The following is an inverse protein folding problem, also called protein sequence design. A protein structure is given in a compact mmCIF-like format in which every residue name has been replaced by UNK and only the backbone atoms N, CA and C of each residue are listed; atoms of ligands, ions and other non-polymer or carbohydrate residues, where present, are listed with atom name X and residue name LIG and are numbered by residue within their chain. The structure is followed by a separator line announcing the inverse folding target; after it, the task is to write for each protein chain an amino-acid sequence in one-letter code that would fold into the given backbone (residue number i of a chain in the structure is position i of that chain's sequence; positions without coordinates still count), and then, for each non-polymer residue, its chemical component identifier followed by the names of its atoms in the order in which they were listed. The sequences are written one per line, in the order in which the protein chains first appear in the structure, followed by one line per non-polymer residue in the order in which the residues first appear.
data_IF_109863671241
#
_entry.id   IF_109863671241
#
_cell.length_a   1.000
_cell.length_b   1.000
_cell.length_c   1.000
_cell.angle_alpha   90.00
_cell.angle_beta   90.00
_cell.angle_gamma   90.00
#
_symmetry.space_group_name_H-M   'P 1'
#
loop_
_entity.id
_entity.type
_entity.pdbx_description
1 polymer ?
#
# COMPACT_ATOMS: atom_id res chain seq x y z
N UNK A 1 -13.29 28.94 -14.03
CA UNK A 1 -12.40 30.59 -14.37
C UNK A 1 -11.17 29.51 -14.31
N UNK A 2 -10.39 28.67 -12.99
CA UNK A 2 -8.62 28.38 -13.61
C UNK A 2 -8.48 27.77 -14.20
N UNK A 3 -9.43 26.54 -14.62
CA UNK A 3 -8.83 25.68 -15.91
C UNK A 3 -8.89 26.26 -17.12
N UNK A 4 -9.53 27.58 -17.34
CA UNK A 4 -9.79 27.75 -18.81
C UNK A 4 -8.69 29.06 -18.73
N UNK A 5 -7.76 29.31 -17.90
CA UNK A 5 -6.94 30.71 -17.86
C UNK A 5 -5.55 29.95 -19.05
N UNK A 6 -5.69 31.17 -20.06
CA UNK A 6 -4.28 31.33 -20.73
C UNK A 6 -3.22 31.20 -20.52
N UNK A 7 -3.21 31.48 -18.91
CA UNK A 7 -1.83 31.32 -18.30
C UNK A 7 -1.46 30.03 -17.51
N UNK A 8 -0.72 29.54 -17.93
CA UNK A 8 -0.10 27.94 -17.52
C UNK A 8 -0.03 28.02 -16.06
N UNK A 9 0.43 28.80 -15.15
CA UNK A 9 0.56 27.97 -13.57
C UNK A 9 -0.92 28.14 -12.89
N UNK A 10 -1.98 29.12 -13.50
CA UNK A 10 -3.14 29.16 -13.36
C UNK A 10 -3.93 28.00 -13.51
N UNK A 11 -3.55 27.45 -14.84
CA UNK A 11 -4.13 25.86 -15.74
C UNK A 11 -4.14 25.07 -15.04
N UNK A 12 -2.55 25.46 -14.30
CA UNK A 12 -1.87 24.29 -13.34
C UNK A 12 -2.87 23.90 -11.96
N UNK A 13 -2.81 25.21 -11.33
CA UNK A 13 -3.41 25.25 -10.51
C UNK A 13 -5.03 24.83 -10.21
N UNK A 14 -5.86 25.02 -11.14
CA UNK A 14 -6.89 24.61 -11.69
C UNK A 14 -7.26 23.13 -11.74
N UNK A 15 -6.45 22.73 -12.00
CA UNK A 15 -6.10 20.86 -12.56
C UNK A 15 -5.79 20.64 -11.27
N UNK A 16 -4.57 20.91 -10.82
CA UNK A 16 -4.89 20.15 -9.41
C UNK A 16 -5.82 20.63 -8.50
N UNK A 17 -6.51 22.06 -8.10
CA UNK A 17 -7.81 21.47 -7.77
C UNK A 17 -8.76 20.68 -8.15
N UNK A 18 -9.17 20.58 -9.34
CA UNK A 18 -10.29 19.95 -10.10
C UNK A 18 -9.77 18.23 -9.55
N UNK A 19 -8.47 17.60 -9.74
CA UNK A 19 -7.81 16.61 -9.31
C UNK A 19 -8.31 15.84 -8.09
N UNK A 20 -8.24 17.30 -7.26
CA UNK A 20 -8.35 17.09 -5.91
C UNK A 20 -9.71 16.81 -5.23
N UNK A 21 -10.49 17.77 -5.63
CA UNK A 21 -12.13 17.76 -5.83
C UNK A 21 -12.40 16.05 -5.86
N UNK A 22 -11.99 15.84 -7.29
CA UNK A 22 -12.83 14.44 -8.05
C UNK A 22 -11.97 13.20 -6.73
N UNK A 23 -10.90 13.34 -6.26
CA UNK A 23 -10.15 11.82 -5.14
C UNK A 23 -11.35 12.17 -4.07
N UNK A 24 -11.64 13.30 -3.87
CA UNK A 24 -12.94 13.67 -2.19
C UNK A 24 -13.98 13.00 -2.75
N UNK A 25 -14.51 13.33 -4.02
CA UNK A 25 -15.68 12.82 -4.78
C UNK A 25 -16.16 11.29 -4.50
N UNK A 26 -14.52 10.70 -5.35
CA UNK A 26 -14.49 9.00 -5.44
C UNK A 26 -13.98 8.70 -3.90
N UNK A 27 -13.73 9.38 -2.83
CA UNK A 27 -13.46 8.74 -1.37
C UNK A 27 -14.82 8.96 -0.97
N UNK A 28 -15.71 9.45 -1.01
CA UNK A 28 -17.25 10.02 -0.34
C UNK A 28 -18.03 8.97 -1.02
N UNK A 29 -17.75 8.39 -2.44
CA UNK A 29 -18.72 8.15 -3.42
C UNK A 29 -18.30 6.13 -2.51
N UNK A 30 -17.10 5.98 -2.65
CA UNK A 30 -17.15 4.81 -1.88
C UNK A 30 -17.31 4.46 -0.80
N UNK A 31 -17.56 5.36 0.14
CA UNK A 31 -18.10 5.24 1.48
C UNK A 31 -18.88 5.21 1.67
N UNK A 32 -20.12 5.83 1.13
CA UNK A 32 -21.40 5.84 0.97
C UNK A 32 -21.98 4.27 0.14
N UNK A 33 -21.07 4.03 -0.82
CA UNK A 33 -21.50 2.56 -1.29
C UNK A 33 -20.93 1.64 -1.06
N UNK A 34 -20.55 1.56 0.22
CA UNK A 34 -18.98 0.26 0.72
C UNK A 34 -20.57 -0.54 1.06
N UNK A 35 -20.41 -1.80 0.78
CA UNK A 35 -21.79 -2.96 1.40
C UNK A 35 -21.70 -3.08 2.33
N UNK A 36 -22.89 -3.18 2.84
CA UNK A 36 -23.03 -3.24 4.35
C UNK A 36 -22.70 -4.55 4.87
N UNK A 37 -21.68 -5.43 5.01
CA UNK A 37 -21.62 -6.68 5.68
C UNK A 37 -22.96 -7.26 6.61
N UNK A 38 -23.23 -6.06 7.38
CA UNK A 38 -24.35 -6.59 7.97
C UNK A 38 -25.33 -7.35 7.69
N UNK A 39 -25.63 -6.51 6.73
CA UNK A 39 -26.53 -7.65 5.74
C UNK A 39 -26.94 -8.64 5.09
N UNK A 40 -25.42 -9.78 4.86
CA UNK A 40 -25.13 -10.66 4.79
C UNK A 40 -24.23 -11.18 5.29
N UNK A 41 -24.84 -12.13 6.54
CA UNK A 41 -24.20 -12.59 7.17
C UNK A 41 -23.62 -14.25 7.34
N UNK A 42 -23.35 -14.82 6.11
CA UNK A 42 -22.87 -15.25 5.48
C UNK A 42 -21.39 -14.96 5.10
N UNK A 43 -21.41 -13.61 4.58
CA UNK A 43 -20.25 -12.52 4.73
C UNK A 43 -18.93 -12.53 6.03
N UNK A 44 -20.35 -12.18 6.69
CA UNK A 44 -19.60 -12.07 8.32
C UNK A 44 -19.20 -13.38 9.04
N UNK A 45 -20.06 -14.28 9.03
CA UNK A 45 -19.53 -15.22 9.35
C UNK A 45 -18.15 -15.82 9.06
N UNK A 46 -18.04 -15.71 7.52
CA UNK A 46 -16.73 -15.86 7.02
C UNK A 46 -15.42 -15.21 7.80
N UNK A 47 -15.46 -14.07 7.63
CA UNK A 47 -14.44 -12.95 8.45
C UNK A 47 -14.61 -13.62 9.78
N UNK A 48 -15.72 -13.64 10.32
CA UNK A 48 -15.56 -14.25 11.93
C UNK A 48 -14.51 -15.52 12.23
N UNK A 49 -14.89 -16.54 11.35
CA UNK A 49 -14.30 -17.84 11.39
C UNK A 49 -12.62 -17.49 11.10
N UNK A 50 -12.29 -16.47 10.64
CA UNK A 50 -10.42 -16.61 10.18
C UNK A 50 -10.30 -15.51 11.00
N UNK A 51 -10.95 -15.10 11.70
CA UNK A 51 -10.15 -13.58 13.02
C UNK A 51 -9.60 -13.95 14.01
N UNK A 52 -10.61 -15.13 14.40
CA UNK A 52 -9.86 -15.86 15.97
C UNK A 52 -8.54 -17.05 15.56
N UNK A 53 -7.96 -17.32 13.99
CA UNK A 53 -6.55 -18.21 14.30
C UNK A 53 -5.27 -17.74 14.46
N UNK A 54 -5.53 -16.32 15.53
CA UNK A 54 -4.19 -16.54 16.07
C UNK A 54 -3.28 -15.14 14.86
N UNK A 55 -2.28 -16.12 15.08
CA UNK A 55 -1.05 -15.60 13.56
C UNK A 55 -1.77 -15.83 12.15
N UNK A 56 -2.24 -16.87 12.18
CA UNK A 56 -2.83 -17.67 11.09
C UNK A 56 -3.48 -16.57 10.72
N UNK A 57 -4.44 -15.80 11.40
CA UNK A 57 -4.97 -14.56 10.60
C UNK A 57 -4.77 -13.69 9.84
N UNK A 58 -3.08 -13.27 10.82
CA UNK A 58 -2.09 -12.09 10.03
C UNK A 58 -2.24 -12.80 8.95
N UNK A 59 -1.38 -13.95 8.79
CA UNK A 59 -0.87 -14.47 7.32
C UNK A 59 -1.70 -14.21 6.27
N UNK A 60 -3.33 -15.04 6.36
CA UNK A 60 -4.47 -14.96 5.74
C UNK A 60 -5.02 -13.69 5.04
N UNK A 61 -4.79 -12.52 5.87
CA UNK A 61 -4.69 -11.27 5.81
C UNK A 61 -4.21 -10.71 4.99
N UNK A 62 -2.64 -10.85 4.93
CA UNK A 62 -2.06 -10.17 4.52
C UNK A 62 -1.94 -10.82 2.97
N UNK A 63 -2.08 -11.64 2.58
CA UNK A 63 -2.47 -12.80 1.36
C UNK A 63 -3.76 -11.82 0.90
N UNK A 64 -4.90 -12.14 1.45
CA UNK A 64 -5.74 -11.27 0.75
C UNK A 64 -5.77 -9.63 0.42
N UNK A 65 -4.99 -9.17 1.09
CA UNK A 65 -4.80 -7.74 0.95
C UNK A 65 -3.81 -7.94 -0.32
N UNK A 66 -2.83 -8.61 -0.50
CA UNK A 66 -2.31 -8.79 -1.70
C UNK A 66 -3.05 -9.06 -2.90
N UNK A 67 -4.12 -9.98 -2.73
CA UNK A 67 -4.90 -10.43 -3.67
C UNK A 67 -5.82 -8.91 -4.54
N UNK A 68 -6.33 -8.72 -3.53
CA UNK A 68 -7.17 -7.45 -3.40
C UNK A 68 -6.85 -6.19 -4.46
N UNK A 69 -5.66 -6.04 -3.60
CA UNK A 69 -4.11 -4.91 -4.34
C UNK A 69 -4.08 -5.12 -5.57
N UNK A 70 -3.81 -6.31 -6.30
CA UNK A 70 -3.74 -7.14 -7.48
C UNK A 70 -4.49 -6.88 -8.74
N UNK A 71 -5.97 -7.47 -8.09
CA UNK A 71 -7.20 -6.99 -8.36
C UNK A 71 -7.68 -5.31 -8.66
N UNK A 72 -7.58 -4.56 -7.41
CA UNK A 72 -7.95 -3.54 -7.93
C UNK A 72 -6.80 -2.51 -8.30
N UNK A 73 -5.61 -2.88 -8.23
CA UNK A 73 -4.29 -2.68 -9.36
C UNK A 73 -4.39 -0.42 -8.37
N UNK A 74 -4.68 -0.42 -7.52
CA UNK A 74 -5.06 0.90 -6.61
C UNK A 74 -4.87 0.74 -5.39
N UNK A 75 -3.58 0.81 -4.30
CA UNK A 75 -3.72 0.56 -3.26
C UNK A 75 -4.17 1.49 -2.31
N UNK A 76 -4.62 2.85 -2.76
CA UNK A 76 -5.01 3.93 -1.76
C UNK A 76 -6.31 3.57 -2.08
N UNK A 77 -7.25 2.90 -2.87
CA UNK A 77 -8.38 2.77 -3.13
C UNK A 77 -8.75 1.41 -1.89
N UNK A 78 -7.62 0.24 -2.10
CA UNK A 78 -7.72 -0.39 -1.03
C UNK A 78 -7.59 -0.77 0.21
N UNK A 79 -6.63 0.50 0.56
CA UNK A 79 -6.63 1.35 2.03
C UNK A 79 -7.84 2.07 2.18
N UNK A 80 -8.51 2.61 1.66
CA UNK A 80 -10.08 3.20 1.78
C UNK A 80 -10.81 2.02 2.35
N UNK A 81 -11.19 0.96 1.33
CA UNK A 81 -11.81 -0.41 2.17
C UNK A 81 -11.39 -1.20 3.18
N UNK A 82 -10.10 -1.27 3.49
CA UNK A 82 -9.71 -1.72 4.64
C UNK A 82 -10.04 -0.62 6.07
N UNK A 83 -9.55 0.94 5.63
CA UNK A 83 -10.09 1.75 6.36
C UNK A 83 -11.50 1.37 7.14
N UNK A 84 -12.54 1.36 5.69
CA UNK A 84 -13.86 1.21 6.17
C UNK A 84 -14.19 0.29 7.15
N UNK A 85 -13.88 -1.44 6.55
CA UNK A 85 -14.20 -2.47 7.33
C UNK A 85 -13.59 -2.33 8.65
N UNK A 86 -12.09 -1.72 9.09
CA UNK A 86 -11.83 -0.96 10.45
C UNK A 86 -12.82 -0.35 11.50
N UNK A 87 -12.89 1.23 10.85
CA UNK A 87 -14.14 1.67 10.94
C UNK A 87 -15.90 1.43 11.46
N UNK A 88 -15.96 0.28 10.60
CA UNK A 88 -17.33 -0.40 10.91
C UNK A 88 -17.10 -1.48 12.01
N UNK A 89 -16.15 -2.13 12.40
CA UNK A 89 -15.70 -2.70 13.19
C UNK A 89 -16.00 -4.15 12.84
N UNK A 90 -15.95 -4.52 11.57
CA UNK A 90 -15.77 -5.75 10.81
C UNK A 90 -14.64 -6.38 10.67
N UNK A 91 -13.44 -6.12 11.33
CA UNK A 91 -11.93 -6.63 11.32
C UNK A 91 -11.40 -5.39 12.85
N UNK A 92 -10.51 -6.00 13.21
CA UNK A 92 -9.65 -5.63 14.22
C UNK A 92 -8.90 -4.66 13.53
N UNK A 93 -8.14 -3.68 14.31
CA UNK A 93 -7.30 -2.96 13.84
C UNK A 93 -5.99 -3.73 13.47
N UNK A 94 -5.74 -4.91 14.46
CA UNK A 94 -4.09 -6.17 13.71
C UNK A 94 -4.85 -6.17 12.35
N UNK A 95 -5.42 -6.76 11.95
CA UNK A 95 -6.24 -7.60 10.51
C UNK A 95 -6.25 -6.19 9.48
N UNK A 96 -6.57 -5.23 9.81
CA UNK A 96 -6.38 -4.32 8.66
C UNK A 96 -4.89 -3.90 8.27
N UNK A 97 -4.27 -4.05 9.29
CA UNK A 97 -2.78 -4.00 9.57
C UNK A 97 -2.27 -5.14 8.65
N UNK A 98 -2.39 -6.12 8.41
CA UNK A 98 -1.92 -7.32 8.39
C UNK A 98 -2.77 -7.05 6.26
N UNK A 99 -3.85 -6.29 6.25
CA UNK A 99 -4.57 -5.90 5.21
C UNK A 99 -3.44 -4.83 4.13
N UNK A 100 -2.99 -3.95 4.92
CA UNK A 100 -2.09 -2.94 4.59
C UNK A 100 -0.70 -3.46 4.16
N UNK A 101 -0.18 -4.29 5.19
CA UNK A 101 1.35 -5.40 4.72
C UNK A 101 1.01 -5.79 3.35
N UNK A 102 -0.06 -6.72 2.73
CA UNK A 102 -0.40 -7.13 2.17
C UNK A 102 -0.53 -6.18 0.88
N UNK A 103 -0.91 -5.14 0.76
CA UNK A 103 -1.32 -3.90 0.12
C UNK A 103 0.17 -3.46 -0.76
N UNK A 104 0.83 -3.37 0.25
CA UNK A 104 2.33 -3.19 0.13
C UNK A 104 3.04 -4.14 -1.25
N UNK A 105 2.94 -5.51 -1.01
CA UNK A 105 3.26 -6.52 -1.72
C UNK A 105 2.77 -6.64 -2.92
N UNK A 106 1.20 -6.58 -2.54
CA UNK A 106 0.22 -7.10 -4.38
C UNK A 106 0.72 -5.40 -4.98
N UNK A 107 1.01 -4.39 -4.95
CA UNK A 107 0.91 -3.07 -5.57
C UNK A 107 2.42 -3.62 -6.08
N UNK A 108 3.76 -4.18 -5.94
CA UNK A 108 5.01 -4.08 -6.08
C UNK A 108 4.85 -5.20 -6.99
N UNK A 109 3.99 -6.63 -6.96
CA UNK A 109 3.51 -7.45 -7.85
C UNK A 109 2.83 -7.05 -9.52
N UNK A 110 2.11 -5.47 -9.03
CA UNK A 110 1.82 -5.41 -10.40
C UNK A 110 2.51 -4.14 -11.28
N UNK A 111 3.26 -3.83 -10.37
CA UNK A 111 4.38 -3.20 -11.05
C UNK A 111 5.12 -3.64 -11.52
N UNK A 112 5.57 -5.07 -11.02
CA UNK A 112 6.58 -6.39 -11.97
C UNK A 112 5.95 -6.56 -13.24
N UNK A 113 4.65 -7.11 -13.53
CA UNK A 113 3.81 -7.82 -14.22
C UNK A 113 3.86 -6.53 -15.34
N UNK A 114 3.61 -5.25 -15.06
CA UNK A 114 3.31 -4.28 -15.66
C UNK A 114 5.41 -3.89 -16.70
N UNK A 115 6.13 -4.34 -15.62
CA UNK A 115 7.63 -4.09 -16.36
C UNK A 115 7.95 -5.52 -17.32
N UNK A 116 7.48 -6.29 -17.45
CA UNK A 116 7.46 -7.72 -17.82
C UNK A 116 8.30 -7.17 -19.59
N UNK A 117 7.25 -6.61 -20.10
CA UNK A 117 7.45 -5.67 -21.48
C UNK A 117 8.62 -4.37 -21.64
N UNK A 118 8.91 -3.92 -20.37
CA UNK A 118 9.89 -3.23 -20.19
C UNK A 118 11.67 -3.10 -20.26
N UNK A 119 12.41 -2.28 -20.53
CA UNK A 119 13.39 -2.65 -21.00
C UNK A 119 14.41 -3.16 -19.56
N UNK A 120 15.34 -3.39 -19.48
CA UNK A 120 16.26 -4.24 -17.93
C UNK A 120 16.17 -2.97 -17.09
N UNK A 121 16.20 -1.77 -17.36
CA UNK A 121 16.46 -1.42 -15.94
C UNK A 121 14.96 -1.17 -15.37
N UNK A 122 14.13 -1.00 -15.92
CA UNK A 122 12.56 -0.77 -15.36
C UNK A 122 12.39 -2.18 -15.13
N UNK A 123 12.68 -3.40 -15.46
CA UNK A 123 12.74 -4.36 -14.60
C UNK A 123 13.01 -4.38 -13.44
N UNK A 124 14.38 -4.40 -13.43
CA UNK A 124 15.56 -4.02 -12.23
C UNK A 124 14.88 -3.25 -11.42
N UNK A 125 14.39 -2.11 -11.13
CA UNK A 125 13.75 -1.34 -10.65
C UNK A 125 12.59 -1.67 -9.96
N UNK A 126 11.04 -2.39 -10.99
CA UNK A 126 10.55 -3.19 -10.36
C UNK A 126 10.47 -4.27 -9.25
N UNK A 127 11.54 -5.04 -9.66
CA UNK A 127 12.45 -6.44 -8.98
C UNK A 127 12.63 -5.60 -7.38
N UNK A 128 13.30 -4.70 -7.53
CA UNK A 128 14.22 -3.76 -6.11
C UNK A 128 12.59 -3.33 -5.26
N UNK A 129 11.86 -2.92 -6.00
CA UNK A 129 10.67 -2.78 -5.35
C UNK A 129 9.69 -4.02 -4.75
N UNK A 130 9.77 -4.88 -5.60
CA UNK A 130 9.37 -5.69 -4.71
C UNK A 130 9.98 -6.70 -3.67
N UNK A 131 11.59 -6.87 -3.86
CA UNK A 131 12.52 -7.21 -2.72
C UNK A 131 12.25 -6.18 -1.52
N UNK A 132 12.46 -4.68 -1.86
CA UNK A 132 12.39 -3.92 -0.71
C UNK A 132 10.90 -4.33 -0.08
N UNK A 133 10.02 -4.51 -0.63
CA UNK A 133 8.27 -4.55 0.01
C UNK A 133 8.24 -5.87 1.17
N UNK A 134 8.58 -6.97 0.10
CA UNK A 134 8.63 -8.44 0.82
C UNK A 134 9.76 -8.70 2.28
N UNK A 135 10.62 -7.78 1.88
CA UNK A 135 11.39 -7.73 3.19
C UNK A 135 10.87 -7.20 4.05
N UNK A 136 10.14 -5.86 3.73
CA UNK A 136 9.81 -5.32 4.96
C UNK A 136 8.68 -6.22 5.81
N UNK A 137 7.65 -6.49 4.74
CA UNK A 137 6.54 -7.27 5.33
C UNK A 137 6.75 -8.74 6.13
N UNK A 138 8.42 -8.96 5.98
CA UNK A 138 8.80 -9.90 6.92
C UNK A 138 9.18 -9.70 8.23
N UNK A 139 10.13 -8.79 8.09
CA UNK A 139 10.56 -8.16 9.43
C UNK A 139 9.41 -7.86 10.36
N UNK A 140 8.36 -6.90 9.96
CA UNK A 140 7.22 -6.80 10.62
C UNK A 140 6.38 -7.81 10.99
N UNK A 141 6.57 -9.00 9.93
CA UNK A 141 5.32 -9.58 10.63
C UNK A 141 6.14 -10.71 12.05
N UNK A 142 7.99 -10.67 12.02
CA UNK A 142 8.43 -11.14 12.75
C UNK A 142 7.75 -10.18 14.05
N UNK A 143 8.02 -8.53 13.65
CA UNK A 143 7.76 -8.14 14.62
C UNK A 143 6.24 -7.16 15.13
N UNK A 144 5.09 -8.25 14.64
CA UNK A 144 4.05 -7.77 14.56
C UNK A 144 3.05 -7.38 15.44
N UNK A 145 3.29 -7.85 16.86
CA UNK A 145 2.80 -7.33 18.01
C UNK A 145 3.26 -6.30 18.56
N UNK A 146 4.75 -6.07 18.31
CA UNK A 146 5.30 -5.18 19.19
C UNK A 146 4.93 -3.71 18.79
N UNK A 147 4.88 -4.09 17.07
CA UNK A 147 4.52 -2.50 16.42
C UNK A 147 3.08 -2.55 16.27
N UNK A 148 2.51 -3.21 16.44
CA UNK A 148 1.35 -2.87 16.28
C UNK A 148 0.57 -1.89 17.67
N UNK A 149 1.16 -2.74 18.80
CA UNK A 149 1.16 -2.41 20.15
C UNK A 149 1.60 -1.16 20.23
N UNK A 150 2.68 -0.51 19.73
CA UNK A 150 3.38 0.31 19.20
C UNK A 150 3.01 1.87 19.12
N UNK A 151 1.89 1.23 18.31
CA UNK A 151 1.16 2.15 16.98
C UNK A 151 -0.58 2.75 17.94
N UNK A 152 -0.70 1.42 18.49
CA UNK A 152 -1.71 1.88 19.65
C UNK A 152 -1.97 2.48 20.53
N UNK A 153 -0.79 1.93 21.34
CA UNK A 153 -0.49 3.42 22.33
C UNK A 153 0.34 4.64 21.96
N UNK A 154 0.25 4.44 20.87
CA UNK A 154 0.77 6.21 20.27
C UNK A 154 -0.05 6.63 20.02
N UNK A 155 -1.76 6.06 19.40
CA UNK A 155 -2.96 7.03 19.41
C UNK A 155 -3.68 6.96 20.36
N UNK A 156 -3.69 5.98 20.96
CA UNK A 156 -4.81 5.84 21.83
C UNK A 156 -4.05 6.96 23.30
N UNK A 157 -2.85 6.81 23.78
CA UNK A 157 -2.12 7.59 24.86
C UNK A 157 -1.77 8.75 24.85
N UNK A 158 -0.92 8.79 23.68
CA UNK A 158 -0.37 10.22 23.28
C UNK A 158 -1.16 11.31 22.56
N UNK A 159 -1.77 10.66 21.37
CA UNK A 159 -3.17 11.64 20.36
C UNK A 159 -4.32 11.71 21.32
N UNK A 160 -4.62 10.55 22.61
CA UNK A 160 -5.44 10.75 22.77
C UNK A 160 -7.24 10.59 22.41
N UNK A 161 -6.94 10.04 20.47
CA UNK A 161 -7.79 9.98 20.10
C UNK A 161 -9.14 9.26 21.08
N UNK A 162 -10.05 10.11 21.24
CA UNK A 162 -11.61 9.38 22.00
C UNK A 162 -12.40 8.99 20.94
N UNK A 163 -12.79 8.75 19.46
CA UNK A 163 -13.34 8.36 19.27
C UNK A 163 -12.89 7.19 18.47
N UNK A 164 -13.38 5.88 18.60
CA UNK A 164 -12.70 4.68 18.20
C UNK A 164 -12.65 4.38 16.67
N UNK A 165 -13.67 5.25 15.95
CA UNK A 165 -13.68 5.38 14.47
C UNK A 165 -12.41 6.39 13.70
N UNK A 166 -12.53 7.30 14.32
CA UNK A 166 -11.03 8.02 13.96
C UNK A 166 -9.57 7.52 14.58
N UNK A 167 -9.94 6.55 15.52
CA UNK A 167 -8.81 6.15 16.33
C UNK A 167 -8.00 5.40 15.63
N UNK A 168 -8.74 4.26 15.12
CA UNK A 168 -8.62 2.93 13.71
C UNK A 168 -8.15 3.30 13.05
N UNK A 169 -8.56 5.15 12.23
CA UNK A 169 -8.08 5.42 10.71
C UNK A 169 -6.68 5.72 10.95
N UNK A 170 -6.80 6.35 12.46
CA UNK A 170 -4.95 6.85 12.79
C UNK A 170 -4.26 6.02 12.79
N UNK A 171 -4.59 4.83 13.44
CA UNK A 171 -3.69 3.80 13.91
C UNK A 171 -3.40 2.81 12.67
N UNK A 172 -4.02 2.97 11.13
CA UNK A 172 -3.95 2.08 10.20
C UNK A 172 -2.93 3.12 9.43
N UNK A 173 -3.18 4.33 9.42
CA UNK A 173 -2.12 5.45 9.22
C UNK A 173 -0.99 5.46 9.37
N UNK A 174 -0.91 5.87 11.14
CA UNK A 174 0.79 5.58 11.77
C UNK A 174 0.88 4.07 11.35
N UNK A 175 0.61 2.89 11.59
CA UNK A 175 1.20 1.84 10.83
C UNK A 175 1.77 1.64 9.62
N UNK A 176 1.10 2.41 8.65
CA UNK A 176 1.70 2.39 7.44
C UNK A 176 2.90 3.03 7.12
N UNK A 177 2.91 4.81 7.73
CA UNK A 177 3.91 5.43 7.53
C UNK A 177 4.65 4.88 8.37
N UNK A 178 4.64 4.40 9.55
CA UNK A 178 5.88 3.66 10.49
C UNK A 178 6.02 2.57 9.58
N UNK A 179 5.78 1.48 9.08
CA UNK A 179 6.25 0.53 8.29
C UNK A 179 7.37 0.96 7.28
N UNK A 180 6.67 2.00 6.65
CA UNK A 180 7.56 2.33 5.21
C UNK A 180 8.68 3.18 5.83
N UNK A 181 8.32 4.32 6.93
CA UNK A 181 9.90 4.80 7.22
C UNK A 181 10.95 3.90 8.03
N UNK A 182 10.31 3.10 8.44
CA UNK A 182 11.34 2.09 9.20
C UNK A 182 12.09 1.12 8.00
N UNK A 183 11.27 0.71 6.91
CA UNK A 183 11.72 -0.20 6.07
C UNK A 183 12.95 0.54 4.89
N UNK A 184 12.45 1.59 5.12
CA UNK A 184 13.48 2.79 4.30
C UNK A 184 14.87 2.83 4.83
N UNK A 185 14.89 3.06 6.72
CA UNK A 185 16.01 3.39 7.09
C UNK A 185 16.63 2.41 7.22
N UNK A 186 15.81 0.77 7.21
CA UNK A 186 16.66 -0.43 7.55
C UNK A 186 17.31 -0.33 6.11
N UNK A 187 16.58 -0.29 4.98
CA UNK A 187 17.44 -0.67 3.69
C UNK A 187 18.49 0.05 2.91
N UNK A 188 18.08 1.18 3.44
CA UNK A 188 19.22 1.93 2.90
C UNK A 188 20.90 2.20 2.96
N UNK A 189 21.09 1.00 4.38
CA UNK A 189 22.05 0.38 4.28
C UNK A 189 22.58 -0.65 2.88
N UNK A 190 21.93 -1.25 2.86
CA UNK A 190 21.72 -2.49 1.88
C UNK A 190 21.79 -2.49 0.34
N UNK A 191 21.13 -1.00 -0.15
CA UNK A 191 21.01 -0.84 -1.50
C UNK A 191 22.17 -1.20 -2.63
N UNK A 192 22.96 -1.56 -2.13
CA UNK A 192 24.36 -2.53 -2.79
C UNK A 192 23.98 -3.74 -2.92
N UNK A 193 23.33 -4.39 -1.76
CA UNK A 193 22.94 -5.53 -1.72
C UNK A 193 22.11 -5.83 -2.64
N UNK A 194 21.07 -5.09 -2.72
CA UNK A 194 19.56 -5.27 -3.37
C UNK A 194 20.30 -5.62 -5.15
N UNK A 195 20.98 -3.76 -5.09
CA UNK A 195 21.22 -3.65 -6.48
C UNK A 195 21.65 -4.72 -7.28
N UNK A 196 23.05 -5.99 -6.65
CA UNK A 196 23.69 -6.83 -6.66
C UNK A 196 22.56 -8.21 -6.80
N UNK A 197 21.97 -8.31 -6.15
CA UNK A 197 20.96 -9.43 -6.33
C UNK A 197 19.81 -9.16 -7.38
N UNK A 198 19.57 -8.06 -7.22
CA UNK A 198 18.84 -7.80 -8.92
C UNK A 198 19.38 -7.80 -10.21
N UNK A 199 20.93 -7.41 -10.61
CA UNK A 199 21.56 -7.25 -11.36
C UNK A 199 21.34 -8.98 -11.90
N UNK A 200 22.04 -9.06 -10.44
CA UNK A 200 22.14 -11.52 -10.55
C UNK A 200 20.89 -11.94 -11.25
N UNK A 201 19.85 -11.32 -11.30
CA UNK A 201 18.12 -12.37 -11.67
C UNK A 201 18.00 -11.43 -12.75
N UNK A 202 18.31 -10.21 -13.04
CA UNK A 202 17.65 -9.85 -14.60
C UNK A 202 19.20 -9.06 -15.22
N UNK A 203 20.01 -10.05 -15.94
CA UNK A 203 21.45 -9.54 -16.75
C UNK A 203 21.00 -8.89 -17.80
N UNK A 204 21.79 -7.72 -17.81
CA UNK A 204 21.79 -6.74 -19.14
C UNK A 204 22.20 -7.94 -20.39
N UNK A 205 20.60 -7.40 -21.35
CA UNK A 205 20.64 -7.90 -22.65
C UNK A 205 21.58 -6.86 -23.55
N UNK A 206 22.43 -7.87 -24.73
CA UNK A 206 23.02 -7.08 -25.32
C UNK A 206 21.82 -5.66 -26.17
N UNK A 207 21.14 -6.16 -26.43
CA UNK A 207 19.88 -5.02 -27.13
C UNK A 207 19.45 -4.35 -26.19
N UNK A 208 19.84 -3.87 -25.03
CA UNK A 208 19.96 -2.81 -24.01
C UNK A 208 20.81 -1.57 -24.70
N UNK A 209 22.35 -2.35 -25.25
CA UNK A 209 23.48 -1.31 -25.12
C UNK A 209 23.12 0.08 -26.47
N UNK A 210 22.17 -0.57 -27.70
CA UNK A 210 21.36 0.15 -28.27
C UNK A 210 20.69 2.06 -28.26
N UNK A 211 20.46 2.17 -26.95
CA UNK A 211 19.99 3.50 -26.65
C UNK A 211 21.26 4.07 -25.69
N UNK A 212 22.92 4.09 -26.94
CA UNK A 212 23.52 5.39 -27.14
C UNK A 212 22.69 6.54 -28.23
N UNK A 213 22.56 7.69 -27.53
CA UNK A 213 22.44 8.79 -27.94
C UNK A 213 23.47 8.74 -29.58
N UNK A 214 22.83 7.90 -30.74
CA UNK A 214 23.24 7.68 -31.90
C UNK A 214 23.67 9.58 -32.86
N UNK A 215 22.56 10.31 -31.98
CA UNK A 215 22.67 11.67 -32.82
C UNK A 215 23.00 13.07 -31.84
N UNK A 216 24.23 12.41 -31.46
CA UNK A 216 24.75 14.43 -30.99
C UNK A 216 25.98 14.06 -31.04
N UNK A 217 26.67 14.36 -32.62
CA UNK A 217 27.95 14.97 -32.98
C UNK A 217 28.10 15.98 -32.34
#
# INVERSE_FOLDING_TARGET
PLLFSGKSNRKSIGEFIFGFSFLFMGLSLLKTNAPDLSRNPEMLSFVQNYTDMGFGSVILFVVIGTVLTMIVQASAATMAITLIMCANGWISFELGAALVLGENIGTTITANLAALTANTQARRAALAHLVFNVFGVIWVLCLFKPVTMGVSWFVEDIMRTADPAVAVSFKLSAFHTTFNICNVLILIWFVKLIEKTVCKIIPQREQDEEYRLRFIT
#
